data_IF_311915042116
#
_entry.id   IF_311915042116
#
_cell.length_a   1.000
_cell.length_b   1.000
_cell.length_c   1.000
_cell.angle_alpha   90.00
_cell.angle_beta   90.00
_cell.angle_gamma   90.00
#
_symmetry.space_group_name_H-M   'P 1'
#
loop_
_entity.id
_entity.type
_entity.pdbx_description
1 polymer ?
#
# COMPACT_ATOMS: atom_id res chain seq x y z
N UNK A 1 -13.92 0.42 17.56
CA UNK A 1 -13.35 1.50 17.91
C UNK A 1 -13.67 2.57 16.79
N UNK A 2 -14.00 1.98 15.65
CA UNK A 2 -14.42 3.32 14.64
C UNK A 2 -15.62 3.67 14.66
N UNK A 3 -16.14 3.41 15.68
CA UNK A 3 -17.61 4.02 15.94
C UNK A 3 -17.07 5.23 16.82
N UNK A 4 -16.70 5.07 17.40
CA UNK A 4 -16.10 6.23 18.69
C UNK A 4 -15.70 7.35 17.72
N UNK A 5 -14.76 7.04 17.08
CA UNK A 5 -14.08 8.63 16.07
C UNK A 5 -15.10 9.27 14.95
N UNK A 6 -16.25 8.34 14.38
CA UNK A 6 -17.27 8.68 13.53
C UNK A 6 -18.14 9.44 14.69
N UNK A 7 -18.39 8.85 15.79
CA UNK A 7 -18.80 10.16 16.79
C UNK A 7 -18.37 11.61 17.01
N UNK A 8 -16.97 11.39 17.45
CA UNK A 8 -16.30 12.29 17.27
C UNK A 8 -16.09 13.56 16.22
N UNK A 9 -16.09 12.84 15.06
CA UNK A 9 -16.49 13.41 13.83
C UNK A 9 -18.13 14.18 13.41
N UNK A 10 -19.01 13.52 14.19
CA UNK A 10 -20.30 14.16 14.20
C UNK A 10 -20.41 15.03 15.35
N UNK A 11 -19.90 14.91 16.51
CA UNK A 11 -19.86 16.02 17.51
C UNK A 11 -18.87 17.08 17.13
N UNK A 12 -18.02 17.27 16.42
CA UNK A 12 -17.41 18.25 15.99
C UNK A 12 -18.17 19.03 14.71
N UNK A 13 -18.83 18.15 13.55
CA UNK A 13 -19.96 18.78 12.74
C UNK A 13 -20.77 19.10 13.55
N UNK A 14 -21.75 18.78 14.12
CA UNK A 14 -22.70 19.62 14.97
C UNK A 14 -22.07 20.59 15.74
N UNK A 15 -21.19 20.35 16.54
CA UNK A 15 -20.37 21.48 17.23
C UNK A 15 -20.35 23.29 16.33
N UNK A 16 -20.02 22.93 15.29
CA UNK A 16 -19.93 23.73 14.09
C UNK A 16 -20.94 24.25 13.37
N UNK A 17 -22.52 23.46 13.71
CA UNK A 17 -23.73 24.02 12.84
C UNK A 17 -24.49 24.90 14.25
N UNK A 18 -23.89 26.13 13.87
CA UNK A 18 -24.64 27.23 14.58
C UNK A 18 -26.11 27.96 14.26
N UNK A 19 -26.25 27.43 13.17
CA UNK A 19 -27.35 27.90 12.36
C UNK A 19 -28.85 27.78 12.71
N UNK A 20 -29.13 26.65 13.16
CA UNK A 20 -30.71 25.54 13.22
C UNK A 20 -29.97 24.45 13.75
N UNK A 21 -31.23 23.63 13.73
CA UNK A 21 -31.17 21.89 14.30
C UNK A 21 -29.67 21.30 13.53
N UNK A 22 -29.01 20.40 14.44
CA UNK A 22 -28.60 19.18 13.89
C UNK A 22 -29.04 17.93 13.93
N UNK A 23 -29.47 16.86 13.27
CA UNK A 23 -29.86 15.56 13.32
C UNK A 23 -28.37 14.43 12.71
N UNK A 24 -28.31 13.32 13.44
CA UNK A 24 -27.40 12.00 12.92
C UNK A 24 -28.42 10.97 12.91
N UNK A 25 -29.31 11.25 11.41
CA UNK A 25 -30.10 9.72 11.68
C UNK A 25 -30.10 9.80 9.97
N UNK A 26 -31.18 8.51 9.62
CA UNK A 26 -31.34 8.52 7.92
C UNK A 26 -32.65 9.35 7.54
N UNK A 27 -32.86 10.06 6.70
CA UNK A 27 -34.05 10.86 6.17
C UNK A 27 -35.14 10.77 6.40
N UNK A 28 -35.33 9.59 6.80
CA UNK A 28 -37.13 9.42 7.15
C UNK A 28 -37.22 9.50 8.22
N UNK A 29 -36.69 9.50 9.34
CA UNK A 29 -36.67 10.08 10.27
C UNK A 29 -37.01 11.90 11.20
N UNK A 30 -36.50 12.44 10.09
CA UNK A 30 -36.44 13.97 10.09
C UNK A 30 -38.30 14.38 9.48
N UNK A 31 -38.53 13.55 9.08
CA UNK A 31 -40.32 13.81 8.79
C UNK A 31 -41.09 13.31 10.20
N UNK A 32 -40.53 12.70 10.51
CA UNK A 32 -41.57 12.60 11.68
C UNK A 32 -41.52 13.77 13.07
N UNK A 33 -40.26 14.60 13.16
CA UNK A 33 -40.16 15.46 14.15
C UNK A 33 -40.94 16.72 13.62
N UNK A 34 -42.05 16.93 14.36
CA UNK A 34 -42.81 17.86 14.26
C UNK A 34 -42.19 19.39 14.70
N UNK A 35 -40.77 19.55 15.71
CA UNK A 35 -40.02 20.56 16.22
C UNK A 35 -38.95 21.10 16.29
N UNK A 36 -38.81 20.80 14.35
CA UNK A 36 -37.18 21.08 13.57
C UNK A 36 -37.06 22.62 13.60
N UNK A 37 -36.40 23.33 13.97
CA UNK A 37 -35.87 24.74 13.68
C UNK A 37 -35.05 24.11 12.49
N UNK A 38 -35.10 25.50 11.73
CA UNK A 38 -34.61 25.19 10.04
C UNK A 38 -33.58 26.72 10.57
N UNK A 39 -32.78 26.47 9.53
CA UNK A 39 -32.23 25.59 8.83
C UNK A 39 -31.56 24.41 9.49
N UNK A 40 -32.12 23.02 8.89
CA UNK A 40 -31.92 22.11 9.64
C UNK A 40 -30.51 21.69 8.50
N UNK A 41 -29.65 21.21 9.46
CA UNK A 41 -28.54 19.97 9.18
C UNK A 41 -28.90 18.41 9.61
N UNK A 42 -28.78 17.70 8.12
CA UNK A 42 -29.11 15.74 8.39
C UNK A 42 -27.96 15.56 8.49
N UNK A 43 -26.90 14.86 8.69
CA UNK A 43 -25.84 14.11 8.86
C UNK A 43 -26.52 12.08 8.73
N UNK A 44 -26.61 11.49 7.65
CA UNK A 44 -26.98 10.61 7.23
C UNK A 44 -25.48 9.77 7.75
N UNK A 45 -26.09 8.49 8.14
CA UNK A 45 -24.82 7.41 8.62
C UNK A 45 -24.18 6.97 7.69
N UNK A 46 -22.67 6.79 7.17
CA UNK A 46 -22.18 6.17 6.02
C UNK A 46 -22.62 4.82 6.03
N UNK A 47 -22.92 4.86 4.69
CA UNK A 47 -23.57 3.16 3.95
C UNK A 47 -22.70 2.37 3.83
N UNK A 48 -21.43 3.11 3.13
CA UNK A 48 -20.15 2.08 3.17
C UNK A 48 -18.59 3.08 3.88
N UNK A 49 -18.06 2.35 3.72
CA UNK A 49 -16.50 2.24 4.49
C UNK A 49 -15.73 1.36 3.59
N UNK A 50 -14.47 2.05 2.90
CA UNK A 50 -13.66 1.40 2.47
C UNK A 50 -12.51 1.60 3.16
N UNK A 51 -11.68 0.19 3.78
CA UNK A 51 -11.01 0.13 4.68
C UNK A 51 -9.68 0.23 4.47
N UNK A 52 -8.74 0.97 4.55
CA UNK A 52 -7.27 1.00 3.93
C UNK A 52 -6.41 0.50 4.95
N UNK A 53 -6.59 -0.60 4.87
CA UNK A 53 -5.74 -2.08 6.10
C UNK A 53 -4.12 -1.57 5.96
N UNK A 54 -3.82 -0.70 4.87
CA UNK A 54 -2.09 -0.74 4.97
C UNK A 54 -1.81 0.46 5.76
N UNK A 55 -2.94 1.82 5.65
CA UNK A 55 -2.05 2.99 6.35
C UNK A 55 -3.13 3.36 7.39
N UNK A 56 -4.01 2.29 7.87
CA UNK A 56 -4.63 2.57 9.27
C UNK A 56 -5.91 3.29 9.18
N UNK A 57 -6.02 4.02 7.85
CA UNK A 57 -7.12 4.92 7.57
C UNK A 57 -8.33 4.00 7.12
N UNK A 58 -10.01 4.28 7.24
CA UNK A 58 -11.28 4.22 7.00
C UNK A 58 -11.11 5.10 5.73
N UNK A 59 -11.96 5.00 4.77
CA UNK A 59 -12.36 6.06 3.70
C UNK A 59 -13.63 6.07 3.76
N UNK A 60 -14.80 7.23 4.22
CA UNK A 60 -15.95 7.25 4.26
C UNK A 60 -16.65 7.91 3.75
N UNK A 61 -17.23 7.76 2.28
CA UNK A 61 -18.58 9.01 1.83
C UNK A 61 -19.85 9.77 2.73
N UNK A 62 -19.58 10.61 3.21
CA UNK A 62 -20.29 11.51 4.23
C UNK A 62 -21.07 12.46 3.35
N UNK A 63 -22.34 12.06 3.46
CA UNK A 63 -23.55 13.29 2.99
C UNK A 63 -24.24 13.60 4.55
N UNK A 64 -24.23 15.09 3.59
CA UNK A 64 -25.08 16.22 4.90
C UNK A 64 -26.30 16.56 3.71
N UNK A 65 -27.64 17.24 4.19
CA UNK A 65 -28.52 16.90 3.72
C UNK A 65 -28.95 18.36 4.64
N UNK A 66 -28.87 19.41 3.72
CA UNK A 66 -29.35 20.89 4.43
C UNK A 66 -30.59 21.36 4.16
N UNK A 67 -31.34 21.57 5.22
CA UNK A 67 -32.82 22.14 4.57
C UNK A 67 -33.21 23.50 5.33
N UNK A 68 -34.19 24.20 4.42
CA UNK A 68 -34.49 25.43 4.83
C UNK A 68 -35.80 25.51 4.17
N UNK A 69 -36.72 26.31 5.09
CA UNK A 69 -38.59 26.05 4.97
C UNK A 69 -38.71 27.10 4.40
N UNK A 70 -39.71 27.50 3.46
CA UNK A 70 -40.20 28.30 2.83
C UNK A 70 -42.05 28.51 3.02
N UNK A 71 -42.28 29.94 2.87
CA UNK A 71 -44.17 30.07 2.98
C UNK A 71 -43.79 29.65 1.14
N UNK A 72 -45.43 29.66 0.99
CA UNK A 72 -46.42 29.72 -0.04
C UNK A 72 -46.34 30.30 -1.13
N UNK A 73 -46.18 31.76 -0.54
CA UNK A 73 -45.93 32.91 -1.13
C UNK A 73 -45.23 33.23 -2.17
N UNK A 74 -43.76 32.44 -1.59
CA UNK A 74 -42.15 32.45 -2.36
C UNK A 74 -42.04 31.52 -2.87
N UNK A 75 -42.70 31.18 -4.00
CA UNK A 75 -42.21 29.63 -4.89
C UNK A 75 -42.24 30.45 -6.15
N UNK A 76 -41.57 31.70 -6.32
CA UNK A 76 -41.44 31.73 -7.51
C UNK A 76 -39.82 31.77 -7.64
N UNK A 77 -39.26 31.44 -9.25
CA UNK A 77 -37.74 31.05 -9.14
C UNK A 77 -36.82 31.65 -8.32
N UNK A 78 -36.69 32.85 -8.45
CA UNK A 78 -35.94 33.56 -7.92
C UNK A 78 -35.83 33.63 -6.50
N UNK A 79 -36.41 33.91 -5.71
CA UNK A 79 -37.06 33.35 -4.21
C UNK A 79 -36.23 32.24 -4.01
N UNK A 80 -36.90 31.24 -4.59
CA UNK A 80 -35.86 30.04 -4.43
C UNK A 80 -34.47 29.92 -4.82
N UNK A 81 -34.11 30.51 -6.10
CA UNK A 81 -32.61 30.38 -6.21
C UNK A 81 -32.09 31.16 -5.20
N UNK A 82 -32.14 32.25 -4.73
CA UNK A 82 -32.06 33.03 -3.75
C UNK A 82 -31.66 32.01 -2.19
N UNK A 83 -32.63 30.98 -1.95
CA UNK A 83 -33.09 30.55 -0.70
C UNK A 83 -31.48 29.25 -0.89
N UNK A 84 -32.00 28.58 -1.83
CA UNK A 84 -30.32 28.06 -2.38
C UNK A 84 -29.08 28.06 -2.36
N UNK A 85 -29.19 29.42 -2.85
CA UNK A 85 -27.77 30.22 -2.62
C UNK A 85 -27.50 30.21 -1.04
N UNK A 86 -28.43 31.10 -0.70
CA UNK A 86 -28.07 31.13 0.96
C UNK A 86 -28.00 29.88 1.95
N UNK A 87 -28.54 28.57 1.51
CA UNK A 87 -28.55 27.52 2.23
C UNK A 87 -26.72 26.74 1.86
N UNK A 88 -26.52 26.95 0.37
CA UNK A 88 -25.07 26.63 0.17
C UNK A 88 -24.00 27.33 0.70
N UNK A 89 -24.23 29.10 0.62
CA UNK A 89 -23.04 29.36 1.85
C UNK A 89 -23.46 28.94 3.13
N UNK A 90 -24.45 28.95 4.12
CA UNK A 90 -23.94 28.46 5.44
C UNK A 90 -23.50 27.02 4.63
N UNK A 91 -23.74 26.33 4.23
CA UNK A 91 -23.31 24.67 4.28
C UNK A 91 -21.60 24.94 4.02
N UNK A 92 -21.34 25.94 2.82
CA UNK A 92 -19.92 26.01 2.61
C UNK A 92 -19.00 26.38 3.80
N UNK A 93 -19.71 27.60 4.96
CA UNK A 93 -18.83 28.19 5.83
C UNK A 93 -18.87 27.34 6.59
N UNK A 94 -20.23 26.52 7.16
CA UNK A 94 -20.02 25.14 7.62
C UNK A 94 -18.73 24.77 7.56
N UNK A 95 -18.80 24.02 6.57
CA UNK A 95 -17.72 23.45 6.32
C UNK A 95 -16.15 23.54 6.20
N UNK A 96 -15.99 25.22 5.93
CA UNK A 96 -14.77 25.66 6.16
C UNK A 96 -14.29 25.78 7.79
N UNK A 97 -15.34 25.75 8.48
CA UNK A 97 -15.55 25.63 9.78
C UNK A 97 -14.88 24.35 10.51
N UNK A 98 -15.39 23.25 10.21
CA UNK A 98 -14.94 21.88 9.99
C UNK A 98 -13.69 21.61 9.62
N UNK A 99 -13.00 22.11 8.53
CA UNK A 99 -12.02 21.96 7.85
C UNK A 99 -10.90 22.85 8.65
N UNK A 100 -11.30 23.78 9.67
CA UNK A 100 -10.30 24.67 10.38
C UNK A 100 -10.20 23.69 11.23
N UNK A 101 -10.79 23.16 11.92
CA UNK A 101 -10.16 22.04 13.40
C UNK A 101 -9.83 20.95 12.89
N UNK A 102 -9.50 20.26 11.15
CA UNK A 102 -9.13 19.56 10.77
C UNK A 102 -8.29 19.48 9.69
N UNK A 103 -7.76 20.83 9.97
CA UNK A 103 -6.38 21.47 8.78
C UNK A 103 -5.23 20.93 8.75
N UNK A 104 -5.10 20.51 7.56
CA UNK A 104 -4.07 20.22 6.57
C UNK A 104 -3.24 19.55 6.59
N UNK A 105 -3.61 18.09 7.11
CA UNK A 105 -2.56 17.26 7.68
C UNK A 105 -1.91 17.28 8.60
N UNK A 106 -1.57 18.90 9.51
CA UNK A 106 -1.08 18.72 10.76
C UNK A 106 -1.95 19.09 11.47
N UNK A 107 -2.73 17.99 12.79
CA UNK A 107 -2.89 18.27 13.98
C UNK A 107 -1.69 18.94 14.91
N UNK A 108 -1.69 19.87 15.01
CA UNK A 108 -1.01 20.59 15.80
C UNK A 108 -1.25 19.69 17.28
N UNK A 109 -0.45 19.32 17.44
CA UNK A 109 -0.11 18.16 18.77
C UNK A 109 -0.99 19.27 20.14
N UNK A 110 -2.28 18.11 20.65
CA UNK A 110 -2.26 18.64 21.64
C UNK A 110 -1.27 18.05 22.74
N UNK A 111 -1.35 19.08 24.13
CA UNK A 111 -0.26 18.46 24.82
C UNK A 111 0.14 17.22 25.22
N UNK A 112 1.21 16.93 25.88
CA UNK A 112 1.97 15.48 25.78
C UNK A 112 1.19 14.39 26.94
N UNK A 113 0.13 14.44 27.07
CA UNK A 113 -0.26 13.78 27.65
C UNK A 113 -2.24 12.92 27.27
N UNK A 114 -2.30 12.75 25.99
CA UNK A 114 -2.97 12.39 25.50
C UNK A 114 -2.79 11.31 24.21
N UNK A 115 -3.10 9.85 24.31
CA UNK A 115 -2.35 9.03 23.74
C UNK A 115 -2.92 8.91 21.90
N UNK A 116 -3.81 9.98 21.34
CA UNK A 116 -4.02 9.66 19.70
C UNK A 116 -4.39 10.64 19.48
N UNK A 117 -3.61 11.29 18.19
CA UNK A 117 -4.24 12.22 17.53
C UNK A 117 -5.48 11.46 16.82
N UNK A 118 -7.01 11.96 16.51
CA UNK A 118 -7.56 11.53 15.86
C UNK A 118 -7.37 12.71 14.51
N UNK A 119 -6.41 11.87 13.30
CA UNK A 119 -6.37 12.54 11.93
C UNK A 119 -7.90 11.90 10.77
N UNK A 120 -8.38 13.16 10.61
CA UNK A 120 -9.61 13.02 9.86
C UNK A 120 -9.29 14.06 8.93
N UNK A 121 -9.31 13.64 7.45
CA UNK A 121 -8.99 14.08 6.40
C UNK A 121 -9.92 14.18 4.98
N UNK A 122 -10.25 15.40 4.92
CA UNK A 122 -11.55 15.60 3.96
C UNK A 122 -10.63 16.10 2.33
N UNK A 123 -11.12 15.09 1.68
CA UNK A 123 -10.27 14.81 1.02
C UNK A 123 -11.89 16.23 -0.11
N UNK A 124 -10.65 17.53 -0.73
CA UNK A 124 -11.99 18.43 -1.03
C UNK A 124 -12.12 18.39 -2.53
N UNK A 125 -11.54 17.17 -3.41
CA UNK A 125 -11.27 16.96 -5.05
C UNK A 125 -12.96 16.24 -5.21
N UNK A 126 -13.31 15.29 -3.89
CA UNK A 126 -14.75 14.34 -4.33
C UNK A 126 -15.97 15.71 -4.00
N UNK A 127 -15.90 16.77 -3.23
CA UNK A 127 -16.80 17.25 -2.73
C UNK A 127 -17.73 17.65 -4.26
N UNK A 128 -18.83 17.18 -3.30
CA UNK A 128 -20.28 17.70 -4.40
C UNK A 128 -21.41 18.32 -3.98
N UNK A 129 -22.05 18.95 -4.70
CA UNK A 129 -22.91 19.49 -3.83
C UNK A 129 -24.41 19.64 -5.14
N UNK A 130 -25.18 19.28 -4.33
CA UNK A 130 -26.73 19.19 -5.72
C UNK A 130 -27.86 19.86 -4.52
N UNK A 131 -28.67 20.20 -5.33
CA UNK A 131 -29.61 21.26 -5.58
C UNK A 131 -31.32 20.20 -5.65
N UNK A 132 -31.94 19.95 -4.52
CA UNK A 132 -33.29 19.41 -4.68
C UNK A 132 -34.65 20.19 -4.02
N UNK A 133 -35.36 20.24 -4.71
CA UNK A 133 -36.32 20.96 -4.05
C UNK A 133 -37.07 19.97 -3.56
N UNK A 134 -37.86 19.73 -2.62
CA UNK A 134 -38.94 18.54 -2.10
C UNK A 134 -40.32 19.08 -2.27
N UNK A 135 -40.93 18.38 -3.15
CA UNK A 135 -42.61 19.25 -3.51
C UNK A 135 -43.60 18.26 -2.55
N UNK A 136 -42.84 17.82 -1.66
CA UNK A 136 -43.94 17.50 -0.28
C UNK A 136 -44.54 18.10 0.86
N UNK A 137 -45.46 17.79 0.98
CA UNK A 137 -45.97 18.57 2.29
C UNK A 137 -45.69 19.89 2.79
N UNK A 138 -44.06 19.74 2.89
CA UNK A 138 -43.44 20.65 4.18
C UNK A 138 -43.07 21.73 3.39
N UNK A 139 -42.53 22.11 2.21
CA UNK A 139 -42.09 23.36 1.37
C UNK A 139 -40.94 23.19 1.67
N UNK A 140 -39.91 22.88 1.84
CA UNK A 140 -38.34 22.53 1.87
C UNK A 140 -37.69 22.85 0.69
N UNK A 141 -36.66 23.96 0.51
CA UNK A 141 -35.26 23.28 -0.24
C UNK A 141 -34.66 22.69 0.61
N UNK A 142 -33.56 21.86 -0.59
CA UNK A 142 -32.68 20.42 0.60
C UNK A 142 -31.41 21.13 -0.68
N UNK A 143 -30.31 21.11 0.34
CA UNK A 143 -29.13 20.45 -0.65
C UNK A 143 -28.29 19.47 0.18
N UNK A 144 -27.76 18.83 -0.63
CA UNK A 144 -27.08 17.70 -0.30
C UNK A 144 -25.42 18.02 -0.89
N UNK A 145 -24.28 18.30 0.29
CA UNK A 145 -23.08 17.56 0.19
C UNK A 145 -22.59 16.64 0.30
N UNK A 146 -21.64 15.89 -0.52
CA UNK A 146 -21.29 14.74 -0.34
C UNK A 146 -19.56 14.77 -0.35
N UNK A 147 -18.87 14.20 0.26
CA UNK A 147 -17.33 14.61 0.22
C UNK A 147 -17.18 13.05 1.06
N UNK A 148 -15.54 12.62 0.33
CA UNK A 148 -14.99 11.75 0.94
C UNK A 148 -13.88 12.07 1.87
N UNK A 149 -14.16 11.69 3.12
CA UNK A 149 -13.12 11.83 4.62
C UNK A 149 -12.69 10.35 4.97
N UNK A 150 -11.58 10.92 5.24
CA UNK A 150 -10.50 9.66 5.57
C UNK A 150 -10.22 9.57 7.13
N UNK A 151 -10.69 8.74 7.87
CA UNK A 151 -10.39 8.52 9.50
C UNK A 151 -9.07 7.98 9.76
N UNK A 152 -8.60 8.15 10.68
CA UNK A 152 -7.73 7.11 11.56
C UNK A 152 -8.27 6.16 12.40
N UNK A 153 -8.00 4.83 11.97
CA UNK A 153 -9.30 4.26 12.60
C UNK A 153 -8.11 3.07 13.28
N UNK A 154 -7.31 3.11 12.93
CA UNK A 154 -6.04 1.83 13.96
C UNK A 154 -5.34 2.50 14.51
N UNK A 155 -4.96 2.72 15.76
CA UNK A 155 -3.72 2.76 16.78
C UNK A 155 -3.21 1.15 16.31
N UNK A 156 -2.05 1.07 15.34
CA UNK A 156 -1.19 0.23 15.70
C UNK A 156 -0.39 0.24 17.00
N UNK A 157 -1.08 -0.42 18.09
CA UNK A 157 -0.08 -0.43 19.33
C UNK A 157 1.19 -0.55 19.08
N UNK A 158 1.86 -1.54 17.94
CA UNK A 158 2.79 -1.79 17.32
C UNK A 158 2.96 -0.97 16.46
N UNK A 159 3.90 -0.08 15.84
CA UNK A 159 4.26 0.71 14.89
C UNK A 159 5.11 -0.36 14.13
N UNK A 160 3.51 -1.50 13.40
CA UNK A 160 4.44 -2.13 12.07
C UNK A 160 5.20 -0.77 11.28
N UNK A 161 6.05 -0.39 10.95
CA UNK A 161 6.84 0.63 10.21
C UNK A 161 6.74 0.13 9.15
N UNK A 162 6.15 1.37 8.23
CA UNK A 162 6.65 1.04 6.71
C UNK A 162 7.62 0.21 6.30
N UNK A 163 7.70 -0.01 5.07
CA UNK A 163 9.04 -0.28 5.03
C UNK A 163 9.81 0.95 4.61
N UNK A 164 9.51 1.59 4.26
CA UNK A 164 10.31 3.10 4.09
C UNK A 164 10.60 3.29 5.49
N UNK A 165 9.75 3.36 6.63
CA UNK A 165 10.10 4.12 7.70
C UNK A 165 11.81 2.93 8.19
N UNK A 166 12.00 1.96 7.38
CA UNK A 166 13.05 1.32 8.00
C UNK A 166 14.19 1.40 7.30
N UNK A 167 15.59 1.79 8.28
CA UNK A 167 16.25 3.10 7.57
C UNK A 167 16.99 2.09 6.53
N UNK A 168 17.71 2.60 5.38
CA UNK A 168 18.47 1.43 3.99
C UNK A 168 17.64 0.89 3.44
N UNK A 169 16.28 0.93 3.45
CA UNK A 169 15.44 0.47 2.36
C UNK A 169 15.88 0.98 0.67
N UNK A 170 16.78 0.13 -0.43
CA UNK A 170 17.54 0.82 -1.36
C UNK A 170 16.39 0.11 -2.30
N UNK A 171 16.05 -0.80 -2.39
CA UNK A 171 14.74 -1.25 -3.49
C UNK A 171 13.24 -1.81 -3.08
N UNK A 172 12.32 -1.25 -3.79
CA UNK A 172 10.82 -1.29 -3.24
C UNK A 172 10.36 -1.45 -4.51
N UNK A 173 9.69 -2.51 -4.83
CA UNK A 173 9.27 -3.11 -6.13
C UNK A 173 7.29 -3.52 -6.01
N UNK A 174 6.40 -2.86 -6.36
CA UNK A 174 4.79 -3.33 -5.42
C UNK A 174 4.35 -3.65 -7.12
N UNK A 175 3.65 -4.38 -7.26
CA UNK A 175 2.67 -5.04 -8.30
C UNK A 175 1.24 -3.87 -8.05
N UNK A 176 0.62 -3.96 -7.21
CA UNK A 176 -0.17 -2.93 -7.38
C UNK A 176 -0.15 -1.73 -7.28
N UNK A 177 0.57 -1.26 -7.80
CA UNK A 177 1.53 0.46 -7.88
C UNK A 177 2.78 0.68 -8.50
N UNK A 178 2.80 1.53 -9.51
CA UNK A 178 4.16 1.45 -10.21
C UNK A 178 4.86 1.01 -11.41
N UNK A 179 3.61 0.13 -12.00
CA UNK A 179 3.71 -0.48 -13.00
C UNK A 179 3.32 -0.32 -14.47
N UNK A 180 4.05 0.38 -15.20
CA UNK A 180 3.82 0.86 -16.72
C UNK A 180 3.13 -0.83 -17.51
N UNK A 181 2.00 -0.62 -18.08
CA UNK A 181 2.06 -2.15 -18.63
C UNK A 181 1.16 -1.73 -19.90
N UNK A 182 1.08 -2.43 -20.73
CA UNK A 182 0.31 -2.58 -22.02
C UNK A 182 -1.11 -2.64 -21.39
N UNK A 183 -2.35 -1.94 -21.66
CA UNK A 183 -3.55 -2.79 -20.80
C UNK A 183 -4.14 -3.91 -21.64
N UNK A 184 -4.26 -4.56 -22.89
CA UNK A 184 -4.70 -4.94 -23.74
C UNK A 184 -3.61 -6.75 -23.61
N UNK A 185 -2.99 -6.31 -23.43
CA UNK A 185 -1.35 -7.65 -23.83
C UNK A 185 -1.23 -7.75 -22.18
N UNK A 186 -1.58 -6.63 -21.40
CA UNK A 186 -0.80 -6.58 -20.00
C UNK A 186 0.62 -6.87 -19.89
N UNK A 187 1.48 -6.96 -20.84
CA UNK A 187 3.13 -6.37 -21.15
C UNK A 187 3.71 -5.47 -20.47
N UNK A 188 4.29 -5.73 -18.92
CA UNK A 188 5.09 -4.64 -18.41
C UNK A 188 6.36 -4.27 -18.74
N UNK A 189 6.32 -3.09 -19.22
CA UNK A 189 7.51 -2.51 -19.66
C UNK A 189 8.28 -2.25 -18.68
N UNK A 190 7.70 -1.10 -17.24
CA UNK A 190 8.35 -0.72 -16.31
C UNK A 190 7.98 -0.91 -14.87
N UNK A 191 8.53 -1.25 -14.00
CA UNK A 191 8.47 -1.69 -13.04
C UNK A 191 8.72 0.02 -11.73
N UNK A 192 8.40 0.21 -11.29
CA UNK A 192 9.06 1.43 -10.40
C UNK A 192 9.39 1.21 -9.13
N UNK A 193 10.61 1.50 -8.78
CA UNK A 193 11.43 1.83 -7.08
C UNK A 193 10.67 2.40 -6.12
N UNK A 194 9.89 2.42 -5.46
CA UNK A 194 9.56 3.42 -4.27
C UNK A 194 10.66 3.21 -2.90
N UNK A 195 11.56 2.65 -3.05
CA UNK A 195 12.25 3.11 -2.10
C UNK A 195 12.76 4.59 -1.71
N UNK A 196 12.88 5.27 -3.29
CA UNK A 196 13.34 6.43 -3.58
C UNK A 196 14.74 6.68 -3.47
N UNK A 197 15.40 5.56 -3.86
CA UNK A 197 16.58 5.26 -4.45
C UNK A 197 16.48 5.37 -6.40
N UNK A 198 15.37 5.32 -6.88
CA UNK A 198 15.43 5.48 -8.14
C UNK A 198 15.71 4.46 -8.87
N UNK A 199 15.81 3.21 -8.89
CA UNK A 199 16.24 2.29 -8.81
C UNK A 199 15.17 1.47 -9.87
N UNK A 200 14.44 1.91 -10.76
CA UNK A 200 13.37 0.63 -11.64
C UNK A 200 13.96 0.06 -12.49
N UNK A 201 12.90 -0.45 -12.67
CA UNK A 201 13.74 -1.87 -13.49
C UNK A 201 12.75 -2.25 -15.03
N UNK A 202 13.29 -2.13 -15.90
CA UNK A 202 12.90 -1.95 -17.68
C UNK A 202 12.71 -3.37 -18.36
N UNK A 203 11.77 -3.12 -19.48
CA UNK A 203 12.29 -4.12 -20.17
C UNK A 203 11.42 -3.79 -21.89
N UNK A 204 12.12 -3.03 -22.63
CA UNK A 204 11.79 -2.33 -23.83
C UNK A 204 11.26 -3.73 -24.96
N UNK A 205 11.88 -4.73 -24.62
CA UNK A 205 11.54 -5.95 -26.13
C UNK A 205 10.11 -6.44 -25.68
N UNK A 206 9.72 -6.24 -26.31
CA UNK A 206 7.96 -6.91 -26.09
C UNK A 206 7.83 -8.06 -25.99
N UNK A 207 8.73 -9.29 -26.50
CA UNK A 207 8.50 -10.69 -25.98
C UNK A 207 9.09 -11.11 -24.79
N UNK A 208 9.70 -10.52 -23.99
CA UNK A 208 10.55 -10.41 -22.75
C UNK A 208 9.98 -10.30 -21.92
N UNK A 209 8.48 -8.57 -21.61
CA UNK A 209 8.17 -8.40 -20.81
C UNK A 209 7.12 -9.58 -19.97
N UNK A 210 7.09 -9.10 -18.58
CA UNK A 210 6.19 -10.15 -17.83
C UNK A 210 4.70 -9.84 -17.74
N UNK A 211 4.16 -10.18 -17.31
CA UNK A 211 2.28 -10.23 -17.73
C UNK A 211 1.89 -9.94 -16.42
N UNK A 212 1.32 -8.18 -16.47
CA UNK A 212 0.29 -7.78 -14.86
C UNK A 212 -1.04 -8.40 -14.74
N UNK A 213 -1.07 -8.90 -13.54
CA UNK A 213 -2.77 -9.30 -13.08
C UNK A 213 -2.74 -8.35 -11.59
N UNK A 214 -4.16 -7.97 -12.20
CA UNK A 214 -4.58 -6.77 -11.34
C UNK A 214 -5.30 -7.23 -9.98
N UNK A 215 -6.00 -8.50 -9.83
CA UNK A 215 -6.52 -8.94 -8.75
C UNK A 215 -6.52 -11.01 -8.43
N UNK A 216 -6.04 -11.43 -9.12
CA UNK A 216 -5.69 -12.94 -9.44
C UNK A 216 -4.58 -13.34 -8.09
N UNK A 217 -3.84 -12.48 -7.41
CA UNK A 217 -2.55 -12.47 -6.77
C UNK A 217 -3.07 -12.78 -5.11
N UNK A 218 -2.40 -13.26 -4.22
CA UNK A 218 -2.41 -13.39 -2.93
C UNK A 218 -3.19 -12.44 -2.28
N UNK A 219 -4.36 -12.79 -1.47
CA UNK A 219 -5.46 -11.19 -0.78
C UNK A 219 -6.09 -10.48 -2.00
N UNK A 220 -6.26 -11.29 -3.29
CA UNK A 220 -6.55 -10.22 -4.27
C UNK A 220 -6.08 -9.37 -5.09
N UNK A 221 -4.88 -9.27 -4.47
CA UNK A 221 -3.74 -8.34 -5.11
C UNK A 221 -3.38 -8.59 -6.18
N UNK A 222 -2.68 -7.68 -7.07
CA UNK A 222 -1.62 -7.72 -8.03
C UNK A 222 -0.59 -8.39 -8.02
N UNK A 223 -0.19 -8.81 -9.17
CA UNK A 223 1.30 -9.48 -9.33
C UNK A 223 1.74 -9.34 -10.99
N UNK A 224 2.81 -9.31 -10.87
CA UNK A 224 3.61 -9.58 -12.29
C UNK A 224 3.69 -11.53 -12.23
N UNK A 225 3.54 -11.80 -13.59
CA UNK A 225 3.65 -13.13 -13.88
C UNK A 225 4.96 -13.50 -14.77
N UNK A 226 5.98 -14.04 -14.13
CA UNK A 226 7.19 -14.23 -15.18
C UNK A 226 7.02 -16.04 -15.88
N UNK A 227 7.27 -16.01 -17.14
CA UNK A 227 6.61 -17.19 -17.62
C UNK A 227 7.94 -18.87 -17.26
N UNK A 228 9.15 -18.38 -17.02
CA UNK A 228 9.82 -19.56 -16.91
C UNK A 228 11.09 -19.59 -18.34
N UNK A 229 10.64 -18.90 -19.24
CA UNK A 229 11.58 -18.67 -20.28
C UNK A 229 12.20 -17.67 -21.46
N UNK A 230 11.80 -16.35 -20.72
CA UNK A 230 11.94 -14.99 -21.48
C UNK A 230 11.72 -13.98 -20.84
N UNK A 231 10.69 -14.08 -19.28
CA UNK A 231 10.40 -12.82 -19.02
C UNK A 231 11.21 -12.36 -18.02
N UNK A 232 12.20 -10.94 -17.81
CA UNK A 232 12.83 -10.31 -17.08
C UNK A 232 12.69 -8.86 -16.80
N UNK A 233 12.99 -8.23 -16.39
CA UNK A 233 12.69 -7.04 -15.99
C UNK A 233 14.43 -6.70 -15.52
N UNK A 234 15.08 -5.30 -16.06
CA UNK A 234 16.47 -5.39 -15.54
C UNK A 234 16.56 -3.48 -15.30
N UNK A 235 17.37 -3.35 -14.33
CA UNK A 235 17.26 -1.95 -13.86
C UNK A 235 18.58 -1.50 -15.27
N UNK A 236 18.71 -0.34 -15.47
CA UNK A 236 19.41 0.81 -16.08
C UNK A 236 21.06 0.45 -16.25
N UNK A 237 21.27 0.40 -17.15
CA UNK A 237 23.04 -0.08 -17.11
C UNK A 237 23.80 1.06 -16.73
N UNK A 238 24.38 0.81 -15.67
CA UNK A 238 25.18 1.78 -15.08
C UNK A 238 24.40 2.43 -13.80
N UNK A 239 23.18 2.47 -13.32
CA UNK A 239 22.66 2.50 -11.89
C UNK A 239 23.30 1.36 -10.99
N UNK A 240 23.26 1.56 -9.43
CA UNK A 240 23.66 0.50 -8.78
C UNK A 240 22.48 0.11 -7.94
N UNK A 241 22.45 -1.39 -7.66
CA UNK A 241 21.48 -1.85 -6.88
C UNK A 241 21.74 -0.77 -5.13
N UNK A 242 22.88 -0.18 -5.12
CA UNK A 242 23.00 0.23 -3.82
C UNK A 242 22.98 -0.37 -2.72
N UNK A 243 23.39 -1.88 -2.96
CA UNK A 243 23.89 -2.65 -2.03
C UNK A 243 25.54 -2.86 -2.00
N UNK A 244 26.03 -3.20 -0.70
CA UNK A 244 27.00 -4.02 0.08
C UNK A 244 27.48 -4.96 0.11
N UNK A 245 28.01 -5.27 1.29
CA UNK A 245 28.13 -6.76 1.86
C UNK A 245 27.23 -7.11 2.40
N UNK A 246 26.59 -6.36 2.96
CA UNK A 246 25.09 -7.08 3.68
C UNK A 246 23.87 -6.80 3.36
N UNK A 247 22.92 -7.45 3.32
CA UNK A 247 21.73 -7.44 2.83
C UNK A 247 20.77 -8.03 3.76
N UNK A 248 18.79 -7.39 3.27
CA UNK A 248 18.24 -8.38 3.97
C UNK A 248 17.30 -8.03 2.83
N UNK A 249 16.50 -8.65 2.54
CA UNK A 249 15.76 -8.43 1.48
C UNK A 249 13.91 -9.69 1.96
N UNK A 250 13.07 -8.93 1.32
CA UNK A 250 11.81 -9.62 1.47
C UNK A 250 11.22 -10.20 0.00
N UNK A 251 10.71 -10.90 -0.26
CA UNK A 251 9.08 -11.24 -1.40
C UNK A 251 8.33 -11.85 -1.00
N UNK A 252 7.29 -11.22 -1.42
CA UNK A 252 5.99 -11.97 -1.52
C UNK A 252 5.91 -12.62 -2.89
N UNK A 253 6.11 -13.83 -3.17
CA UNK A 253 5.94 -15.05 -4.73
C UNK A 253 5.37 -16.28 -4.55
N UNK A 254 4.89 -16.85 -5.41
CA UNK A 254 4.83 -18.29 -5.83
C UNK A 254 5.76 -18.74 -7.05
N UNK A 255 6.02 -19.66 -6.94
CA UNK A 255 6.89 -20.46 -7.94
C UNK A 255 5.64 -21.34 -9.16
N UNK A 256 5.64 -21.54 -9.93
CA UNK A 256 4.66 -22.34 -10.60
C UNK A 256 5.46 -23.75 -11.25
N UNK A 257 6.80 -23.38 -11.19
CA UNK A 257 7.93 -24.53 -11.84
C UNK A 257 8.21 -25.56 -10.92
N UNK A 258 8.06 -26.87 -10.91
CA UNK A 258 8.56 -27.73 -9.84
C UNK A 258 9.98 -28.11 -9.97
N UNK A 259 10.48 -28.09 -10.93
CA UNK A 259 11.65 -28.43 -11.76
C UNK A 259 12.86 -27.67 -12.01
N UNK A 260 13.98 -27.80 -12.13
CA UNK A 260 15.21 -26.75 -12.40
C UNK A 260 15.45 -25.44 -11.32
N UNK A 261 15.70 -24.96 -11.81
CA UNK A 261 16.59 -23.44 -11.11
C UNK A 261 15.76 -22.32 -11.45
N UNK A 262 15.41 -21.50 -11.04
CA UNK A 262 14.47 -19.95 -12.04
C UNK A 262 14.84 -19.28 -10.56
N UNK A 263 15.45 -17.91 -10.95
CA UNK A 263 15.96 -17.06 -9.97
C UNK A 263 14.86 -15.53 -10.61
N UNK A 264 14.21 -15.46 -9.13
CA UNK A 264 12.98 -14.28 -8.92
C UNK A 264 14.13 -13.38 -9.43
N UNK A 265 15.01 -12.58 -8.80
CA UNK A 265 15.43 -11.69 -8.23
C UNK A 265 17.20 -12.05 -8.09
N UNK A 266 17.96 -11.50 -9.05
CA UNK A 266 19.76 -11.24 -8.78
C UNK A 266 19.87 -9.77 -8.73
N UNK A 267 20.92 -9.69 -8.01
CA UNK A 267 22.14 -8.61 -7.89
C UNK A 267 23.58 -8.78 -8.17
N UNK A 268 23.71 -8.43 -9.51
CA UNK A 268 25.00 -9.12 -9.99
C UNK A 268 25.87 -8.11 -10.74
N UNK A 269 26.97 -7.68 -11.44
CA UNK A 269 27.50 -7.19 -11.89
C UNK A 269 27.39 -7.68 -13.57
N UNK A 270 26.56 -6.96 -14.06
CA UNK A 270 26.11 -7.72 -15.50
C UNK A 270 27.22 -7.63 -16.21
N UNK A 271 28.09 -8.82 -16.66
CA UNK A 271 28.96 -9.36 -17.27
C UNK A 271 30.82 -8.88 -17.08
N UNK A 272 30.88 -8.76 -16.14
CA UNK A 272 32.11 -8.74 -15.86
C UNK A 272 32.62 -9.78 -14.78
N UNK A 273 31.86 -9.52 -14.33
CA UNK A 273 32.11 -10.01 -12.44
C UNK A 273 31.48 -11.49 -12.40
N UNK A 274 32.07 -12.68 -11.21
CA UNK A 274 31.50 -13.68 -11.00
C UNK A 274 30.41 -13.65 -9.99
N UNK A 275 30.58 -12.65 -8.78
CA UNK A 275 29.81 -11.75 -7.66
C UNK A 275 28.21 -11.90 -7.83
N UNK A 276 27.54 -12.23 -7.30
CA UNK A 276 26.17 -12.02 -7.42
C UNK A 276 25.04 -12.54 -6.06
N UNK A 277 24.01 -12.24 -5.68
CA UNK A 277 22.80 -12.98 -4.47
C UNK A 277 22.11 -12.97 -5.32
N UNK A 278 21.06 -14.20 -5.66
CA UNK A 278 20.29 -14.84 -6.43
C UNK A 278 19.39 -15.30 -5.68
N UNK A 279 18.36 -15.15 -5.37
CA UNK A 279 16.77 -15.55 -4.88
C UNK A 279 16.07 -15.97 -5.86
N UNK A 280 15.15 -16.93 -5.43
CA UNK A 280 14.34 -18.13 -6.66
C UNK A 280 13.39 -19.25 -6.18
N UNK A 281 13.88 -20.55 -6.69
CA UNK A 281 13.15 -21.86 -6.45
C UNK A 281 14.72 -22.65 -7.28
N UNK A 282 14.95 -23.47 -6.26
CA UNK A 282 15.51 -24.70 -7.06
C UNK A 282 14.83 -26.07 -6.39
N UNK A 283 14.48 -27.01 -7.87
CA UNK A 283 14.08 -28.53 -7.40
C UNK A 283 12.95 -28.40 -6.55
N UNK A 284 12.12 -27.15 -6.32
CA UNK A 284 10.71 -27.25 -5.45
C UNK A 284 10.73 -26.27 -4.50
N UNK A 285 11.91 -25.93 -3.82
CA UNK A 285 12.34 -25.65 -2.71
C UNK A 285 12.61 -23.85 -3.00
N UNK A 286 12.41 -22.84 -2.18
CA UNK A 286 12.78 -21.46 -2.03
C UNK A 286 14.35 -21.97 -1.89
N UNK A 287 15.47 -20.97 -2.82
CA UNK A 287 16.62 -20.93 -2.50
C UNK A 287 17.30 -19.77 -2.91
N UNK A 288 18.48 -19.51 -2.05
CA UNK A 288 19.17 -18.48 -2.00
C UNK A 288 20.45 -18.83 -2.41
N UNK A 289 21.13 -18.16 -3.38
CA UNK A 289 22.71 -18.50 -3.91
C UNK A 289 23.34 -17.28 -3.76
N UNK A 290 24.84 -17.29 -3.33
CA UNK A 290 25.58 -15.97 -3.71
C UNK A 290 27.04 -16.74 -3.86
N UNK A 291 27.46 -15.76 -4.64
CA UNK A 291 28.84 -16.14 -4.95
C UNK A 291 29.93 -14.81 -4.85
N UNK A 292 30.63 -15.08 -4.85
CA UNK A 292 31.99 -14.29 -4.92
C UNK A 292 32.63 -13.60 -6.17
N UNK A 293 33.96 -13.00 -6.05
CA UNK A 293 34.56 -12.53 -7.32
C UNK A 293 36.02 -13.81 -7.62
N UNK A 294 35.95 -15.05 -7.14
CA UNK A 294 36.71 -15.88 -7.13
C UNK A 294 36.13 -16.81 -7.34
N UNK A 295 34.61 -16.83 -7.60
CA UNK A 295 33.80 -18.06 -8.07
C UNK A 295 33.25 -18.68 -6.54
N UNK A 296 33.78 -18.51 -5.49
CA UNK A 296 33.35 -19.39 -4.60
C UNK A 296 31.95 -19.19 -4.15
N UNK A 297 30.62 -20.25 -4.25
CA UNK A 297 29.75 -19.85 -3.93
C UNK A 297 28.97 -20.79 -2.37
N UNK A 298 27.89 -19.96 -2.41
CA UNK A 298 27.24 -20.84 -1.15
C UNK A 298 25.82 -20.69 -1.54
N UNK A 299 24.98 -22.00 -0.99
CA UNK A 299 23.65 -21.45 -0.94
C UNK A 299 22.77 -22.53 0.24
N UNK A 300 21.29 -21.74 0.34
CA UNK A 300 20.71 -21.94 1.11
C UNK A 300 18.82 -21.88 1.22
N UNK A 301 18.72 -23.50 1.18
CA UNK A 301 17.02 -23.72 1.09
C UNK A 301 16.40 -24.02 2.75
N UNK A 302 15.20 -23.19 2.88
CA UNK A 302 14.18 -23.63 4.04
C UNK A 302 14.68 -25.20 4.39
N UNK A 303 14.74 -25.70 5.44
CA UNK A 303 14.83 -27.07 5.67
C UNK A 303 13.51 -27.99 6.06
N UNK A 304 12.73 -27.34 5.53
CA UNK A 304 11.15 -27.82 5.53
C UNK A 304 10.73 -26.90 3.86
N UNK A 305 10.12 -28.04 3.24
CA UNK A 305 9.19 -27.30 2.29
C UNK A 305 8.22 -26.69 3.44
N UNK A 306 7.54 -25.85 3.29
CA UNK A 306 6.26 -25.29 3.81
C UNK A 306 5.74 -26.46 2.80
N UNK A 307 4.53 -26.69 3.54
CA UNK A 307 3.65 -27.52 2.60
C UNK A 307 2.85 -27.06 1.66
N UNK A 308 2.89 -25.79 1.81
CA UNK A 308 2.32 -24.41 1.26
C UNK A 308 3.39 -24.17 -0.25
N UNK A 309 4.34 -24.53 -0.35
CA UNK A 309 5.49 -24.10 -1.51
C UNK A 309 5.01 -24.37 -2.99
N UNK A 310 4.23 -25.48 -2.76
CA UNK A 310 3.47 -25.98 -4.18
C UNK A 310 2.50 -25.58 -4.88
N UNK A 311 1.21 -24.43 -4.13
CA UNK A 311 0.35 -23.75 -4.27
C UNK A 311 0.08 -22.43 -3.68
N UNK A 312 0.71 -21.78 -3.37
CA UNK A 312 0.28 -20.52 -2.70
C UNK A 312 1.19 -19.48 -2.69
N UNK A 313 1.14 -18.11 -2.71
CA UNK A 313 2.22 -17.16 -2.34
C UNK A 313 2.99 -17.49 -1.05
N UNK A 314 3.84 -16.90 -0.80
CA UNK A 314 4.69 -17.11 0.47
C UNK A 314 5.43 -15.68 0.46
N UNK A 315 5.76 -15.45 1.88
CA UNK A 315 6.74 -14.49 2.20
C UNK A 315 7.72 -14.94 2.53
N UNK A 316 8.62 -14.51 1.36
CA UNK A 316 10.08 -15.41 1.76
C UNK A 316 11.65 -13.97 2.30
N UNK A 317 11.79 -14.65 3.60
CA UNK A 317 12.62 -13.29 4.28
C UNK A 317 14.24 -13.84 3.84
N UNK A 318 15.49 -13.07 3.61
CA UNK A 318 16.89 -13.87 3.36
C UNK A 318 17.44 -12.49 4.08
N UNK A 319 18.74 -13.17 4.80
CA UNK A 319 19.78 -11.74 4.81
C UNK A 319 20.74 -12.60 4.53
N UNK A 320 21.50 -11.53 3.48
CA UNK A 320 23.25 -12.49 3.52
C UNK A 320 24.20 -11.73 3.85
N UNK A 321 25.06 -11.95 4.74
CA UNK A 321 26.41 -11.43 5.57
C UNK A 321 27.21 -11.58 4.25
N UNK A 322 27.87 -11.20 3.49
CA UNK A 322 29.27 -11.33 2.71
C UNK A 322 30.57 -10.54 2.72
N UNK A 323 30.34 -10.00 4.41
CA UNK A 323 31.92 -9.37 4.72
C UNK A 323 33.00 -10.35 4.50
N UNK A 324 34.05 -9.70 3.81
CA UNK A 324 35.20 -10.56 3.36
C UNK A 324 35.72 -10.89 5.11
N UNK A 325 35.60 -12.28 5.20
CA UNK A 325 35.46 -13.15 6.60
C UNK A 325 35.98 -14.69 6.26
N UNK A 326 36.43 -15.19 7.39
CA UNK A 326 36.24 -16.71 7.41
C UNK A 326 35.05 -17.44 7.47
N UNK A 327 33.82 -16.61 7.70
CA UNK A 327 32.69 -17.21 7.94
C UNK A 327 31.16 -16.65 7.34
N UNK A 328 31.57 -15.93 5.99
CA UNK A 328 30.68 -15.36 5.48
C UNK A 328 29.30 -16.20 5.80
N UNK A 329 27.89 -15.69 5.61
CA UNK A 329 26.20 -16.38 6.31
C UNK A 329 25.10 -16.06 5.91
N UNK A 330 24.55 -16.94 5.13
CA UNK A 330 23.22 -16.58 4.39
C UNK A 330 22.10 -17.39 5.32
N UNK A 331 21.25 -16.72 5.11
CA UNK A 331 20.12 -17.13 5.93
C UNK A 331 18.70 -16.97 5.16
N UNK A 332 18.07 -17.54 5.15
CA UNK A 332 16.18 -17.67 4.74
C UNK A 332 15.40 -18.63 5.40
N UNK A 333 14.20 -17.42 5.27
CA UNK A 333 13.39 -18.09 6.12
C UNK A 333 11.29 -17.95 4.71
N UNK A 334 10.64 -18.62 5.20
CA UNK A 334 9.40 -18.72 4.29
C UNK A 334 8.47 -18.53 5.60
N UNK A 335 7.77 -17.29 5.64
CA UNK A 335 6.56 -16.71 6.56
C UNK A 335 7.14 -16.71 7.87
N UNK A 336 6.19 -17.05 8.65
CA UNK A 336 6.72 -16.67 10.06
C UNK A 336 7.65 -18.01 10.76
N UNK A 337 8.51 -19.09 10.08
CA UNK A 337 9.08 -19.88 10.28
C UNK A 337 10.51 -19.59 10.73
N UNK A 338 11.34 -20.36 11.63
CA UNK A 338 12.53 -19.64 11.70
C UNK A 338 13.56 -20.00 10.37
N UNK A 339 14.80 -19.31 10.63
CA UNK A 339 15.68 -18.72 9.92
C UNK A 339 16.39 -20.17 9.73
N UNK A 340 16.62 -20.80 8.29
CA UNK A 340 17.77 -22.07 7.59
C UNK A 340 18.54 -20.97 7.91
N UNK A 341 20.09 -21.50 8.48
CA UNK A 341 21.35 -20.84 8.39
C UNK A 341 22.17 -21.79 7.19
N UNK A 342 23.39 -20.89 6.56
CA UNK A 342 24.55 -21.75 6.03
C UNK A 342 25.24 -20.63 6.19
N UNK A 343 26.60 -21.75 6.42
CA UNK A 343 27.93 -20.93 6.38
C UNK A 343 28.13 -21.51 5.23
N UNK A 344 29.22 -20.41 4.65
CA UNK A 344 29.51 -20.66 3.00
C UNK A 344 31.26 -20.75 2.92
N UNK A 345 32.20 -20.66 3.75
CA UNK A 345 33.42 -21.01 3.68
C UNK A 345 34.33 -19.21 3.58
N UNK A 346 35.29 -19.35 3.08
CA UNK A 346 35.85 -18.32 3.28
C UNK A 346 35.51 -17.09 1.45
N UNK A 347 34.53 -16.24 1.73
CA UNK A 347 34.78 -14.79 0.69
C UNK A 347 35.59 -13.86 0.18
N UNK A 348 36.06 -13.98 -0.93
CA UNK A 348 37.01 -12.70 -1.24
C UNK A 348 36.27 -12.11 -2.39
N UNK A 349 36.60 -11.08 -2.43
CA UNK A 349 35.49 -9.91 -3.32
C UNK A 349 34.41 -9.85 -3.32
N UNK A 350 33.42 -9.83 -2.18
CA UNK A 350 32.29 -10.52 -2.29
C UNK A 350 31.48 -8.68 -2.27
N UNK A 351 31.57 -7.72 -2.74
CA UNK A 351 31.28 -6.41 -2.91
C UNK A 351 30.49 -6.65 -3.85
N UNK A 352 29.21 -6.11 -3.16
CA UNK A 352 28.06 -5.90 -4.67
C UNK A 352 28.04 -4.58 -4.53
N UNK A 353 28.67 -3.66 -4.73
CA UNK A 353 28.27 -1.83 -4.93
C UNK A 353 28.17 -1.49 -6.53
N UNK A 354 28.57 -1.95 -7.06
CA UNK A 354 28.32 -2.34 -8.52
C UNK A 354 27.42 -2.87 -9.08
N UNK A 355 26.62 -3.63 -8.36
CA UNK A 355 25.67 -4.57 -9.16
C UNK A 355 24.15 -3.89 -9.36
N UNK A 356 23.77 -4.63 -10.49
CA UNK A 356 22.90 -3.96 -10.70
C UNK A 356 21.16 -5.21 -10.65
N UNK A 357 20.50 -4.74 -10.62
CA UNK A 357 18.94 -5.83 -10.05
C UNK A 357 18.64 -5.87 -11.19
N UNK A 358 18.15 -7.29 -11.83
CA UNK A 358 17.33 -8.08 -12.58
C UNK A 358 16.28 -8.93 -11.75
N UNK A 359 15.51 -9.15 -12.10
CA UNK A 359 13.88 -9.98 -11.70
C UNK A 359 13.73 -10.78 -13.25
N UNK A 360 13.64 -12.01 -12.67
CA UNK A 360 12.70 -12.72 -13.25
C UNK A 360 13.97 -13.72 -13.71
N UNK A 361 15.09 -13.33 -13.65
CA UNK A 361 16.30 -14.37 -14.41
C UNK A 361 17.74 -13.81 -13.66
N UNK A 362 18.24 -15.04 -13.65
CA UNK A 362 19.97 -14.28 -13.64
C UNK A 362 20.70 -13.66 -14.48
N UNK A 363 20.04 -13.04 -14.61
CA UNK A 363 21.29 -12.02 -16.12
C UNK A 363 21.77 -12.53 -17.27
N UNK A 364 22.38 -13.22 -16.81
CA UNK A 364 23.43 -13.62 -17.78
C UNK A 364 22.76 -15.29 -18.22
N UNK A 365 22.74 -16.18 -17.74
CA UNK A 365 22.59 -17.56 -18.03
C UNK A 365 21.34 -18.49 -18.43
N UNK A 366 19.95 -17.40 -18.16
CA UNK A 366 18.50 -17.71 -19.03
C UNK A 366 18.23 -18.77 -17.96
N UNK A 367 18.36 -18.69 -16.84
CA UNK A 367 17.70 -19.83 -15.35
C UNK A 367 16.57 -18.66 -14.84
N UNK A 368 14.95 -18.81 -16.07
CA UNK A 368 14.14 -17.61 -15.75
C UNK A 368 13.12 -18.21 -14.86
N UNK A 369 12.81 -17.21 -14.25
CA UNK A 369 11.62 -17.40 -13.09
C UNK A 369 10.35 -17.67 -13.69
N UNK A 370 9.67 -18.59 -13.41
CA UNK A 370 8.21 -19.20 -13.63
C UNK A 370 7.68 -19.15 -12.53
N UNK A 371 6.14 -18.42 -12.36
CA UNK A 371 5.65 -17.60 -11.56
C UNK A 371 5.25 -16.47 -11.19
N UNK A 372 4.39 -15.96 -10.03
CA UNK A 372 3.70 -14.41 -9.88
C UNK A 372 4.42 -14.25 -8.58
N UNK A 373 4.69 -13.09 -8.55
CA UNK A 373 5.56 -11.57 -7.96
C UNK A 373 4.41 -10.68 -7.14
N UNK A 374 4.59 -10.63 -5.78
CA UNK A 374 3.34 -9.36 -5.85
C UNK A 374 3.91 -7.94 -5.25
N UNK A 375 5.33 -8.59 -4.49
CA UNK A 375 6.37 -7.56 -3.64
C UNK A 375 7.54 -8.02 -3.16
N UNK A 376 8.82 -7.18 -3.62
CA UNK A 376 10.18 -6.94 -3.36
C UNK A 376 10.27 -5.85 -2.80
N UNK A 377 11.11 -6.34 -1.45
CA UNK A 377 12.17 -5.15 -0.45
C UNK A 377 13.55 -5.65 -1.02
N UNK A 378 14.54 -4.66 -0.66
CA UNK A 378 16.33 -4.95 -0.29
C UNK A 378 16.25 -3.52 0.48
N UNK A 379 17.20 -4.23 1.30
CA UNK A 379 17.98 -3.18 2.48
C UNK A 379 19.40 -3.27 2.35
N UNK A 380 20.17 -2.37 2.17
CA UNK A 380 21.64 -2.35 2.57
C UNK A 380 22.21 -2.80 3.54
N UNK A 381 21.66 -3.56 4.51
CA UNK A 381 21.92 -4.04 5.81
C UNK A 381 21.65 -5.31 6.20
N UNK A 382 21.77 -6.03 7.38
CA UNK A 382 21.22 -6.80 8.24
C UNK A 382 20.05 -5.59 9.21
N UNK A 383 18.79 -6.19 8.38
CA UNK A 383 17.94 -6.10 10.05
C UNK A 383 17.91 -6.38 11.23
N UNK A 384 17.51 -6.12 12.45
CA UNK A 384 17.16 -7.00 13.60
C UNK A 384 15.97 -7.47 13.38
N UNK A 385 15.69 -8.36 14.39
CA UNK A 385 15.03 -9.69 14.29
C UNK A 385 13.26 -8.53 14.47
N UNK A 386 13.64 -7.47 15.10
CA UNK A 386 11.93 -6.50 15.49
C UNK A 386 11.53 -5.68 14.19
N UNK A 387 12.44 -5.22 12.96
CA UNK A 387 12.40 -4.60 11.98
C UNK A 387 12.05 -5.80 10.88
N UNK A 388 12.68 -7.01 10.69
CA UNK A 388 12.07 -7.96 10.21
C UNK A 388 10.65 -8.00 10.39
N UNK A 389 10.24 -8.38 11.78
CA UNK A 389 9.02 -8.67 11.80
C UNK A 389 7.83 -7.53 11.58
N UNK A 390 8.19 -6.54 12.06
CA UNK A 390 7.62 -4.99 11.54
C UNK A 390 7.63 -5.08 9.81
N UNK A 391 8.38 -5.68 9.17
CA UNK A 391 8.51 -5.62 7.43
C UNK A 391 7.19 -6.65 7.48
N UNK A 392 7.71 -8.25 8.11
CA UNK A 392 6.56 -9.20 7.90
C UNK A 392 5.05 -8.72 8.70
N UNK A 393 4.69 -8.12 9.54
CA UNK A 393 3.39 -7.93 9.79
C UNK A 393 3.11 -6.62 8.59
N UNK A 394 3.24 -5.83 8.09
CA UNK A 394 3.19 -5.20 7.15
C UNK A 394 2.89 -6.29 5.71
N UNK A 395 3.79 -7.35 5.54
CA UNK A 395 2.99 -8.27 4.55
C UNK A 395 2.43 -8.87 4.53
N UNK A 396 2.40 -9.42 5.88
CA UNK A 396 1.12 -10.37 6.01
C UNK A 396 -0.03 -9.69 5.92
N UNK A 397 -0.19 -8.55 7.17
CA UNK A 397 -1.48 -7.77 6.83
C UNK A 397 -2.12 -7.53 5.18
N UNK A 398 -0.82 -7.16 4.38
CA UNK A 398 -1.25 -6.95 3.19
C UNK A 398 -2.01 -8.21 2.16
N UNK A 399 -1.21 -9.25 2.28
CA UNK A 399 -1.30 -10.50 1.87
C UNK A 399 -2.26 -11.53 2.33
N UNK A 400 -2.34 -11.63 3.67
CA UNK A 400 -2.86 -12.48 4.40
C UNK A 400 -2.38 -14.12 3.99
N UNK A 401 -0.97 -14.27 4.26
CA UNK A 401 -0.51 -15.39 3.73
C UNK A 401 -0.85 -16.16 4.95
N UNK A 402 0.00 -15.72 6.62
CA UNK A 402 -0.70 -16.40 7.24
C UNK A 402 -1.02 -16.11 8.47
#
# INVERSE_FOLDING_TARGET
>A
MAITRLNDFVTVAKNKWTYGDFKFNYEGAVNQDHNVIYPLMLMEPPTSVIPDVYEGFETYTVEFEFYNSYKKAAQDAVTLQRRWDNLQDLAMEWLDNVLINYSGGTITSPSTSSPTPTQVYINKDSLSIQRDKEEKNDRLVKITMSFDMRMFTRCFTNKSKYPNQVPNLTAWFRADSGVTHDIATRKTSIWLDYSGGGRDVEQSTSSKQPLRYGYDGANEKAYIDFNGTSHQLTQTIGEQAGVDTTITAFAVYKFDKKTGTGFLMSIDNLGTDTKSLQLGYRSNLYYLEVTDGAGNSGFVSPSSPSSGATSGYNIITIKANMIESSDPQIFIKSNNNSFTQQHIGTFTDSNLENASITLGSDGANGNYFDGGVSEIMVYSRLLTDGEINNVLEYLNNKYRIY
#
